data_IF_129958387306
#
_entry.id   IF_129958387306
#
_cell.length_a   1.000
_cell.length_b   1.000
_cell.length_c   1.000
_cell.angle_alpha   90.00
_cell.angle_beta   90.00
_cell.angle_gamma   90.00
#
_symmetry.space_group_name_H-M   'P 1'
#
loop_
_entity.id
_entity.type
_entity.pdbx_description
1 polymer ?
#
# COMPACT_ATOMS: atom_id res chain seq x y z
N UNK A 1 10.53 1.24 -11.48
CA UNK A 1 9.40 0.76 -10.31
C UNK A 1 10.22 0.77 -9.06
N UNK A 2 11.16 -0.19 -8.79
CA UNK A 2 12.13 -0.73 -7.51
C UNK A 2 13.04 0.85 -7.33
N UNK A 3 13.57 1.64 -8.36
CA UNK A 3 14.31 2.76 -7.45
C UNK A 3 13.49 3.50 -7.06
N UNK A 4 12.25 4.01 -7.61
CA UNK A 4 11.27 4.93 -7.03
C UNK A 4 10.54 4.44 -5.26
N UNK A 5 10.46 3.26 -5.44
CA UNK A 5 10.57 2.40 -3.95
C UNK A 5 11.97 2.24 -2.90
N UNK A 6 12.65 3.00 -3.68
CA UNK A 6 14.18 3.00 -2.17
C UNK A 6 14.65 4.16 -2.36
N UNK A 7 13.95 4.99 -2.87
CA UNK A 7 13.93 6.92 -2.83
C UNK A 7 12.84 7.21 -1.87
N UNK A 8 11.72 6.41 -1.81
CA UNK A 8 10.05 6.61 -1.21
C UNK A 8 10.70 6.45 0.60
N UNK A 9 10.78 5.55 0.31
CA UNK A 9 11.01 5.22 1.90
C UNK A 9 11.86 5.53 2.91
N UNK A 10 12.66 6.10 2.96
CA UNK A 10 12.99 7.04 3.90
C UNK A 10 11.91 8.41 4.08
N UNK A 11 11.00 9.08 3.30
CA UNK A 11 10.32 9.53 3.19
C UNK A 11 8.98 9.28 4.16
N UNK A 12 8.83 8.14 3.56
CA UNK A 12 7.71 7.09 4.45
C UNK A 12 7.72 6.94 5.77
N UNK A 13 8.84 6.59 6.27
CA UNK A 13 9.07 6.58 7.46
C UNK A 13 8.70 7.71 8.10
N UNK A 14 10.03 8.60 7.73
CA UNK A 14 9.50 10.00 8.49
C UNK A 14 8.71 10.87 8.59
N UNK A 15 7.31 10.82 7.74
CA UNK A 15 5.91 10.99 7.71
C UNK A 15 5.59 9.92 8.62
N UNK A 16 5.70 8.66 8.48
CA UNK A 16 5.21 7.91 10.03
C UNK A 16 5.63 7.97 11.08
N UNK A 17 7.51 8.62 11.45
CA UNK A 17 7.11 8.82 12.96
C UNK A 17 7.13 10.30 13.27
N UNK A 18 5.95 11.22 12.45
CA UNK A 18 5.59 12.29 12.85
C UNK A 18 4.37 11.82 12.99
N UNK A 19 3.48 10.94 12.82
CA UNK A 19 2.14 10.31 12.45
C UNK A 19 2.01 9.67 13.16
N UNK A 20 2.64 8.48 14.03
CA UNK A 20 2.25 7.37 15.30
C UNK A 20 2.15 7.79 16.30
N UNK A 21 1.91 8.97 16.99
CA UNK A 21 1.80 9.62 18.35
C UNK A 21 0.19 9.09 18.58
N UNK A 22 -0.82 9.21 17.55
CA UNK A 22 -2.10 9.00 17.35
C UNK A 22 -2.73 8.38 16.57
N UNK A 23 -3.88 7.59 16.79
CA UNK A 23 -4.01 6.98 15.59
C UNK A 23 -5.04 7.99 14.59
N UNK A 24 -5.62 8.99 14.86
CA UNK A 24 -6.40 10.08 14.43
C UNK A 24 -5.40 10.78 13.40
N UNK A 25 -3.95 11.26 13.67
CA UNK A 25 -2.96 11.92 12.88
C UNK A 25 -2.78 10.69 11.79
N UNK A 26 -2.34 9.71 12.56
CA UNK A 26 -2.19 8.42 11.29
C UNK A 26 -3.38 8.23 9.83
N UNK A 27 -4.84 8.70 10.72
CA UNK A 27 -5.30 8.49 9.38
C UNK A 27 -5.31 9.33 8.56
N UNK A 28 -5.39 10.63 9.17
CA UNK A 28 -4.89 11.96 8.91
C UNK A 28 -4.13 11.87 7.51
N UNK A 29 -2.99 11.62 8.16
CA UNK A 29 -1.78 11.92 7.13
C UNK A 29 -1.85 10.54 5.93
N UNK A 30 -2.48 9.78 6.30
CA UNK A 30 -3.37 8.38 5.10
C UNK A 30 -4.22 9.48 4.09
N UNK A 31 -5.06 10.26 4.58
CA UNK A 31 -5.97 10.93 3.86
C UNK A 31 -5.10 11.93 3.22
N UNK A 32 -4.15 12.75 3.93
CA UNK A 32 -3.47 13.91 3.00
C UNK A 32 -3.23 13.25 2.00
N UNK A 33 -1.97 12.45 2.21
CA UNK A 33 -1.32 11.06 1.15
C UNK A 33 -1.56 10.94 -0.01
N UNK A 34 -2.51 9.97 0.54
CA UNK A 34 -3.75 9.38 -1.06
C UNK A 34 -4.15 10.68 -1.31
N UNK A 35 -4.92 12.13 -1.23
CA UNK A 35 -4.69 13.37 -1.97
C UNK A 35 -3.85 13.73 -3.04
N UNK A 36 -2.62 14.13 -1.98
CA UNK A 36 -1.41 14.36 -2.66
C UNK A 36 -0.83 13.50 -3.90
N UNK A 37 -0.80 12.15 -3.71
CA UNK A 37 -0.78 10.88 -4.70
C UNK A 37 -2.07 11.10 -6.24
N UNK A 38 -2.91 11.23 -5.62
CA UNK A 38 -3.58 11.20 -6.92
C UNK A 38 -3.32 12.66 -7.66
N UNK A 39 -3.12 13.69 -7.22
CA UNK A 39 -3.19 15.03 -7.96
C UNK A 39 -1.73 15.12 -8.42
N UNK A 40 -0.54 14.30 -7.78
CA UNK A 40 0.78 14.27 -8.53
C UNK A 40 0.88 13.23 -9.64
N UNK A 41 -0.54 12.26 -9.99
CA UNK A 41 -0.99 11.01 -11.18
C UNK A 41 -1.13 11.60 -12.45
N UNK A 42 -2.06 13.35 -11.91
CA UNK A 42 -2.35 13.54 -13.09
C UNK A 42 -1.46 14.12 -14.02
N UNK A 43 -2.06 14.13 -15.86
CA UNK A 43 -0.94 14.16 -16.24
C UNK A 43 -0.15 15.37 -16.84
N UNK A 44 -1.01 16.57 -16.33
CA UNK A 44 -0.52 18.02 -16.24
C UNK A 44 -0.02 17.92 -14.99
N UNK A 45 0.12 17.40 -14.35
CA UNK A 45 0.63 17.65 -13.27
C UNK A 45 2.37 16.94 -13.36
N UNK A 46 2.42 16.21 -13.66
CA UNK A 46 3.57 15.30 -14.42
C UNK A 46 4.47 16.20 -15.01
N UNK A 47 3.68 16.58 -16.03
CA UNK A 47 5.00 18.08 -17.34
C UNK A 47 5.03 18.67 -16.30
N UNK A 48 3.95 19.68 -15.26
CA UNK A 48 4.56 20.38 -14.70
C UNK A 48 5.32 20.42 -13.86
N UNK A 49 5.93 19.15 -12.84
CA UNK A 49 6.53 18.33 -12.09
C UNK A 49 8.06 18.97 -13.12
N UNK A 50 7.87 17.72 -14.23
CA UNK A 50 9.09 17.54 -14.85
C UNK A 50 9.68 18.59 -15.96
N UNK A 51 8.97 19.55 -15.41
CA UNK A 51 9.61 20.68 -16.44
C UNK A 51 10.36 21.93 -15.30
N UNK A 52 11.70 21.73 -16.19
CA UNK A 52 12.66 22.45 -15.17
C UNK A 52 12.49 24.26 -15.01
N UNK A 53 12.01 25.17 -15.61
CA UNK A 53 11.17 26.27 -15.41
C UNK A 53 9.97 26.03 -14.56
N UNK A 54 9.44 25.53 -13.92
CA UNK A 54 8.88 25.29 -12.38
C UNK A 54 9.48 26.24 -11.57
N UNK A 55 8.93 27.08 -10.92
CA UNK A 55 9.47 27.81 -9.58
C UNK A 55 8.96 26.59 -8.45
N UNK A 56 9.86 26.43 -7.51
CA UNK A 56 9.34 25.31 -6.67
C UNK A 56 8.36 26.19 -5.86
N UNK A 57 8.28 27.32 -5.23
CA UNK A 57 7.45 28.38 -4.97
C UNK A 57 6.04 28.03 -5.52
N UNK A 58 5.85 27.80 -6.59
CA UNK A 58 4.38 27.81 -7.25
C UNK A 58 4.15 26.26 -7.32
N UNK A 59 4.59 25.17 -7.28
CA UNK A 59 4.18 23.57 -7.39
C UNK A 59 3.97 23.50 -5.71
N UNK A 60 4.68 24.22 -4.53
CA UNK A 60 3.96 24.03 -3.49
C UNK A 60 2.81 24.84 -3.21
N UNK A 61 2.70 25.56 -3.79
CA UNK A 61 1.38 27.02 -3.60
C UNK A 61 0.31 25.82 -4.36
N UNK A 62 0.54 25.37 -5.23
CA UNK A 62 -0.15 24.29 -6.03
C UNK A 62 -0.85 23.34 -4.75
N UNK A 63 0.13 22.37 -4.04
CA UNK A 63 0.05 20.98 -3.57
C UNK A 63 -1.20 21.93 -2.09
N UNK A 64 -0.67 23.42 -1.72
CA UNK A 64 -1.18 23.93 0.00
C UNK A 64 -2.70 24.11 -0.75
N UNK A 65 -2.93 24.74 -1.80
CA UNK A 65 -4.45 25.06 -2.54
C UNK A 65 -5.54 23.82 -2.61
N UNK A 66 -4.63 22.91 -3.39
CA UNK A 66 -5.64 21.57 -3.98
C UNK A 66 -5.73 21.16 -2.57
N UNK A 67 -4.94 20.62 -1.32
CA UNK A 67 -4.89 20.19 -0.09
C UNK A 67 -6.12 20.99 0.28
N UNK A 68 -6.87 21.67 -0.07
CA UNK A 68 -7.73 22.70 0.82
C UNK A 68 -8.13 23.27 2.14
N UNK A 69 -6.46 23.88 2.11
CA UNK A 69 -5.82 24.77 3.70
C UNK A 69 -5.79 23.85 5.14
N UNK A 70 -6.00 22.47 4.79
CA UNK A 70 -6.31 21.53 6.22
C UNK A 70 -5.02 20.50 6.56
N UNK A 71 -4.01 21.43 6.08
CA UNK A 71 -2.52 20.81 6.35
C UNK A 71 -1.98 21.15 7.62
N UNK A 72 -1.50 20.34 8.45
CA UNK A 72 -0.84 20.80 9.92
C UNK A 72 0.83 21.15 9.31
N UNK A 73 1.66 22.07 10.01
CA UNK A 73 2.98 22.80 10.24
C UNK A 73 3.41 21.60 9.26
N UNK A 74 3.59 20.12 10.08
CA UNK A 74 4.41 19.18 9.59
C UNK A 74 3.71 18.78 7.85
N UNK A 75 3.18 18.41 7.68
CA UNK A 75 2.55 18.38 6.73
C UNK A 75 3.20 19.18 5.74
N UNK A 76 3.11 20.49 5.44
CA UNK A 76 3.73 21.63 4.99
C UNK A 76 4.91 21.94 4.60
N UNK A 77 5.67 21.68 5.60
CA UNK A 77 7.47 21.24 5.38
C UNK A 77 7.88 19.87 4.77
N UNK A 78 7.00 18.76 4.94
CA UNK A 78 7.04 17.70 4.65
C UNK A 78 7.09 17.85 2.85
N UNK A 79 6.27 18.63 2.29
CA UNK A 79 5.10 19.02 1.13
C UNK A 79 6.65 19.75 0.54
N UNK A 80 7.25 20.71 1.20
CA UNK A 80 8.09 21.46 1.14
C UNK A 80 9.59 20.79 0.61
N UNK A 81 9.88 20.05 1.77
CA UNK A 81 11.40 18.97 1.37
C UNK A 81 11.20 18.39 -0.13
N UNK A 82 10.01 17.41 -0.13
CA UNK A 82 9.75 16.98 -1.39
C UNK A 82 9.66 17.79 -2.82
N UNK A 83 9.20 19.15 -2.49
CA UNK A 83 9.65 20.02 -3.82
C UNK A 83 11.03 20.35 -3.81
N UNK A 84 11.38 20.78 -2.25
CA UNK A 84 13.33 21.37 -2.74
C UNK A 84 14.05 19.76 -3.35
N UNK A 85 13.63 18.58 -2.74
CA UNK A 85 14.30 17.70 -3.44
C UNK A 85 14.01 17.18 -4.59
N UNK A 86 13.00 17.63 -5.45
CA UNK A 86 12.23 17.06 -6.60
C UNK A 86 12.00 16.04 -6.80
N UNK A 87 11.44 15.15 -5.50
CA UNK A 87 11.12 13.99 -5.16
C UNK A 87 8.85 13.93 -5.44
N UNK A 88 8.52 15.25 -6.13
CA UNK A 88 7.00 14.97 -5.59
C UNK A 88 6.37 13.47 -6.85
N UNK A 89 7.59 13.27 -7.35
CA UNK A 89 6.67 12.51 -8.52
C UNK A 89 7.01 11.02 -7.83
N UNK A 90 7.70 11.17 -6.62
CA UNK A 90 8.05 9.56 -5.91
C UNK A 90 6.26 9.69 -4.84
N UNK A 91 5.72 10.26 -4.55
CA UNK A 91 4.59 10.79 -3.90
C UNK A 91 3.48 9.64 -3.84
N UNK A 92 3.09 8.99 -4.67
CA UNK A 92 2.35 7.73 -4.61
C UNK A 92 2.93 6.42 -4.14
N UNK A 93 4.13 6.44 -4.23
CA UNK A 93 5.17 4.98 -3.35
C UNK A 93 5.26 5.48 -2.33
N UNK A 94 5.15 7.03 -1.61
CA UNK A 94 5.37 6.76 -0.43
C UNK A 94 3.96 6.95 0.28
N UNK A 95 2.97 7.07 -0.54
CA UNK A 95 1.18 7.16 0.49
C UNK A 95 1.04 5.49 0.71
N UNK A 96 1.36 4.75 -0.55
CA UNK A 96 1.53 3.14 -0.61
C UNK A 96 2.54 2.40 0.71
N UNK A 97 3.56 2.71 1.05
CA UNK A 97 4.57 3.09 2.03
C UNK A 97 4.58 2.96 3.52
N UNK A 98 3.68 4.23 3.00
CA UNK A 98 3.21 4.91 4.45
C UNK A 98 2.01 3.58 4.81
N UNK A 99 1.31 3.92 4.16
CA UNK A 99 -0.13 2.83 4.38
C UNK A 99 0.15 1.30 4.46
N UNK A 100 1.26 0.34 4.24
CA UNK A 100 1.84 -0.58 5.03
C UNK A 100 2.32 -0.22 6.28
N UNK A 101 3.31 0.55 6.53
CA UNK A 101 3.73 1.23 7.95
C UNK A 101 2.90 1.04 8.76
N UNK A 102 1.39 1.83 8.77
CA UNK A 102 0.15 2.32 9.32
C UNK A 102 -0.42 0.69 9.47
N UNK A 103 -0.90 -0.36 8.57
CA UNK A 103 -1.20 -1.96 8.78
C UNK A 103 -0.09 -2.71 9.70
N UNK A 104 0.79 -2.33 9.64
CA UNK A 104 2.04 -3.12 10.05
C UNK A 104 1.99 -2.68 11.87
N UNK A 105 1.73 -1.21 12.04
CA UNK A 105 1.45 -0.64 13.51
C UNK A 105 0.60 -1.12 14.24
N UNK A 106 -0.64 -0.83 13.19
CA UNK A 106 -2.20 -1.07 13.86
C UNK A 106 -2.77 -2.50 14.04
N UNK A 107 -1.25 -3.26 13.53
CA UNK A 107 -1.29 -5.42 13.56
C UNK A 107 -2.04 -5.44 12.73
N UNK A 108 -2.50 -4.76 11.23
CA UNK A 108 -3.12 -5.18 10.39
C UNK A 108 -2.23 -5.57 9.60
N UNK A 109 -2.22 -7.21 9.33
CA UNK A 109 -1.27 -7.52 7.59
C UNK A 109 -1.98 -8.05 6.45
N UNK A 110 -1.78 -7.30 5.33
CA UNK A 110 -2.39 -7.24 4.28
C UNK A 110 -2.75 -8.86 3.72
N UNK A 111 -3.72 -9.46 3.41
CA UNK A 111 -3.87 -11.15 3.08
C UNK A 111 -4.33 -10.81 1.71
N UNK A 112 -4.23 -11.45 0.87
CA UNK A 112 -4.60 -11.93 -0.35
C UNK A 112 -4.77 -13.22 -0.79
N UNK A 113 -6.54 -13.84 -1.38
CA UNK A 113 -6.62 -14.79 -1.04
C UNK A 113 -7.12 -15.13 -2.72
N UNK A 114 -6.56 -15.78 -3.24
CA UNK A 114 -6.73 -16.62 -4.40
C UNK A 114 -7.50 -17.74 -4.82
N UNK A 115 -8.58 -17.67 -5.53
CA UNK A 115 -9.78 -18.75 -5.05
C UNK A 115 -9.71 -19.04 -6.76
N UNK A 116 -9.80 -20.23 -7.27
CA UNK A 116 -10.58 -20.93 -8.22
C UNK A 116 -11.76 -21.14 -8.70
N UNK A 117 -12.59 -20.16 -7.47
CA UNK A 117 -13.91 -20.13 -7.73
C UNK A 117 -14.70 -18.75 -6.99
N UNK A 118 -15.70 -18.66 -7.00
CA UNK A 118 -16.20 -17.65 -6.52
C UNK A 118 -16.50 -18.09 -5.02
N UNK A 119 -15.94 -16.99 -3.72
CA UNK A 119 -16.35 -17.67 -2.17
C UNK A 119 -17.60 -17.06 -2.23
N UNK A 120 -17.96 -17.55 -1.22
CA UNK A 120 -19.56 -17.08 -0.39
C UNK A 120 -18.99 -16.62 0.49
N UNK A 121 -19.63 -15.45 0.84
CA UNK A 121 -19.55 -14.47 2.31
C UNK A 121 -18.97 -15.48 3.63
N UNK A 122 -19.52 -16.95 3.92
CA UNK A 122 -19.97 -17.11 4.96
C UNK A 122 -18.64 -18.32 4.85
N UNK A 123 -17.55 -18.52 3.99
CA UNK A 123 -16.81 -19.22 3.81
C UNK A 123 -15.54 -18.17 3.68
N UNK A 124 -15.88 -16.68 3.16
CA UNK A 124 -14.60 -16.05 3.49
C UNK A 124 -14.81 -15.68 4.87
N UNK A 125 -15.68 -15.37 5.73
CA UNK A 125 -15.43 -14.94 7.25
C UNK A 125 -14.63 -15.99 7.68
N UNK A 126 -15.52 -17.33 7.32
CA UNK A 126 -14.49 -18.30 8.33
C UNK A 126 -12.88 -18.28 8.26
N UNK A 127 -12.82 -18.46 6.72
CA UNK A 127 -11.63 -18.44 6.45
C UNK A 127 -10.21 -17.33 7.19
N UNK A 128 -10.84 -16.11 6.99
CA UNK A 128 -10.26 -14.96 7.41
C UNK A 128 -10.27 -15.10 9.05
N UNK A 129 -10.86 -15.42 10.23
CA UNK A 129 -11.13 -15.60 11.34
C UNK A 129 -10.06 -16.75 11.66
N UNK A 130 -10.15 -18.15 10.98
CA UNK A 130 -8.75 -18.89 10.90
C UNK A 130 -7.38 -18.61 10.99
N UNK A 131 -7.50 -17.30 9.85
CA UNK A 131 -6.56 -16.93 9.59
C UNK A 131 -5.62 -16.09 10.88
N UNK A 132 -6.83 -15.36 11.16
CA UNK A 132 -6.67 -14.22 12.13
C UNK A 132 -6.38 -14.96 13.20
N UNK A 133 -6.59 -15.88 13.68
CA UNK A 133 -6.75 -16.68 14.72
C UNK A 133 -4.80 -17.25 14.54
N UNK A 134 -4.69 -17.57 13.39
CA UNK A 134 -3.22 -18.47 13.31
C UNK A 134 -2.33 -17.18 13.40
N UNK A 135 -2.52 -16.28 12.67
CA UNK A 135 -1.32 -14.89 12.70
C UNK A 135 -1.72 -14.10 14.34
N UNK A 136 -2.40 -14.49 15.02
CA UNK A 136 -2.76 -13.49 15.83
C UNK A 136 -2.70 -12.23 15.85
N UNK A 137 -3.17 -11.69 14.52
CA UNK A 137 -3.24 -10.40 13.72
C UNK A 137 -4.73 -10.43 12.78
N UNK A 138 -5.43 -8.64 12.70
CA UNK A 138 -6.54 -8.62 12.13
C UNK A 138 -6.04 -8.25 10.65
N UNK A 139 -6.28 -8.91 9.89
CA UNK A 139 -6.38 -9.11 8.06
C UNK A 139 -7.05 -8.29 7.42
N UNK A 140 -6.58 -7.49 6.52
CA UNK A 140 -7.19 -6.63 5.75
C UNK A 140 -6.89 -8.13 3.79
N UNK A 141 -8.15 -8.49 3.62
CA UNK A 141 -8.20 -9.22 2.98
C UNK A 141 -8.94 -8.87 1.61
N UNK A 142 -7.88 -8.90 0.29
CA UNK A 142 -8.36 -9.14 -0.76
C UNK A 142 -9.15 -10.75 -1.25
N UNK A 143 -9.70 -10.66 -2.07
CA UNK A 143 -10.22 -11.82 -2.78
C UNK A 143 -9.53 -11.82 -4.40
N UNK A 144 -8.84 -12.69 -4.87
CA UNK A 144 -8.92 -12.71 -6.42
C UNK A 144 -9.17 -14.04 -7.13
N UNK A 145 -9.37 -14.30 -8.04
CA UNK A 145 -10.15 -15.35 -8.73
C UNK A 145 -9.09 -15.87 -10.06
N UNK A 146 -8.97 -16.84 -9.74
CA UNK A 146 -7.79 -17.62 -10.64
C UNK A 146 -8.19 -19.21 -10.96
N UNK A 147 -8.99 -19.63 -11.98
CA UNK A 147 -9.13 -21.02 -12.45
C UNK A 147 -8.56 -21.37 -12.82
N UNK A 148 -7.14 -21.21 -12.57
CA UNK A 148 -5.90 -22.11 -13.07
C UNK A 148 -5.32 -22.85 -11.84
N UNK A 149 -6.06 -22.33 -10.86
CA UNK A 149 -5.54 -23.37 -9.38
C UNK A 149 -5.98 -24.44 -9.49
N UNK A 150 -7.29 -24.52 -10.81
CA UNK A 150 -8.06 -25.85 -10.59
C UNK A 150 -8.89 -25.68 -9.56
N UNK A 151 -8.66 -25.64 -7.93
CA UNK A 151 -9.82 -25.72 -6.87
C UNK A 151 -9.05 -25.51 -5.84
N UNK A 152 -9.54 -25.11 -4.74
CA UNK A 152 -9.04 -24.99 -3.27
C UNK A 152 -8.79 -23.08 -3.45
N UNK A 153 -7.47 -23.28 -2.78
CA UNK A 153 -7.06 -21.59 -2.21
C UNK A 153 -5.47 -21.38 -2.11
N UNK A 154 -5.44 -20.09 -2.83
CA UNK A 154 -3.82 -20.00 -2.44
C UNK A 154 -4.34 -18.28 -1.33
N UNK A 155 -3.27 -18.55 -0.47
CA UNK A 155 -2.95 -17.52 1.03
C UNK A 155 -2.02 -16.43 0.86
N UNK A 156 -1.74 -15.51 0.56
CA UNK A 156 -0.76 -14.86 0.79
C UNK A 156 -0.63 -13.87 1.95
N UNK A 157 0.11 -13.90 2.74
CA UNK A 157 0.09 -13.24 4.29
C UNK A 157 0.95 -12.57 4.72
N UNK A 158 1.52 -11.48 3.75
CA UNK A 158 2.67 -10.25 4.04
C UNK A 158 3.36 -11.44 3.13
N UNK A 159 4.69 -12.10 3.48
CA UNK A 159 5.96 -12.88 2.92
C UNK A 159 5.63 -14.12 2.97
N UNK A 160 4.35 -15.00 3.33
CA UNK A 160 4.35 -16.27 3.79
C UNK A 160 3.26 -16.51 3.12
N UNK A 161 3.35 -17.61 1.98
CA UNK A 161 2.56 -18.13 1.00
C UNK A 161 2.00 -19.57 1.50
N UNK A 162 0.40 -19.51 1.58
CA UNK A 162 -0.12 -21.25 2.39
C UNK A 162 -0.89 -21.51 0.57
N UNK A 163 -0.34 -22.34 0.18
CA UNK A 163 -1.03 -22.72 -0.82
C UNK A 163 -1.48 -24.29 -0.85
N UNK A 164 -3.15 -23.95 -0.46
CA UNK A 164 -4.28 -25.24 -0.28
C UNK A 164 -4.83 -25.70 -1.69
N UNK A 165 -4.18 -25.11 -2.56
CA UNK A 165 -5.04 -25.75 -3.78
C UNK A 165 -4.69 -26.89 -4.43
N UNK A 166 -5.31 -27.41 -5.45
CA UNK A 166 -5.50 -28.56 -6.01
C UNK A 166 -4.17 -28.74 -6.92
N UNK A 167 -4.04 -27.57 -7.30
CA UNK A 167 -2.72 -27.77 -8.34
C UNK A 167 -1.03 -27.69 -7.79
N UNK A 168 -1.11 -26.99 -6.28
CA UNK A 168 -0.15 -27.04 -5.42
C UNK A 168 0.21 -28.46 -4.98
N UNK A 169 -1.04 -28.99 -4.70
CA UNK A 169 -1.20 -30.47 -4.00
C UNK A 169 -0.15 -31.24 -5.12
N UNK A 170 -0.98 -31.46 -6.81
CA UNK A 170 -0.58 -31.93 -8.07
C UNK A 170 0.96 -32.12 -7.64
N UNK A 171 1.14 -30.73 -8.23
CA UNK A 171 2.83 -30.29 -7.92
C UNK A 171 3.70 -30.71 -7.06
N UNK A 172 3.31 -31.15 -5.99
CA UNK A 172 3.58 -31.70 -4.63
C UNK A 172 4.28 -32.95 -5.09
N UNK A 173 3.00 -33.95 -5.24
CA UNK A 173 2.88 -35.18 -5.90
C UNK A 173 3.84 -35.41 -6.72
N UNK A 174 3.51 -34.73 -8.08
CA UNK A 174 4.54 -34.83 -8.99
C UNK A 174 6.22 -35.25 -8.83
N UNK A 175 6.49 -34.11 -7.92
CA UNK A 175 8.05 -34.10 -7.02
C UNK A 175 8.19 -35.11 -6.48
N UNK A 176 7.21 -35.59 -5.51
CA UNK A 176 7.59 -36.79 -4.39
C UNK A 176 7.41 -38.43 -5.27
N UNK A 177 6.80 -38.17 -6.57
CA UNK A 177 7.06 -39.39 -7.20
C UNK A 177 8.39 -39.40 -8.42
N UNK A 178 9.19 -38.95 -8.70
CA UNK A 178 10.00 -38.39 -9.23
C UNK A 178 11.51 -38.88 -8.71
N UNK A 179 11.45 -38.68 -7.47
CA UNK A 179 12.32 -39.07 -6.39
C UNK A 179 12.37 -40.69 -5.84
#
# INVERSE_FOLDING_TARGET
MAENVTLARPYAEAAFQLAKDSSDVLAHWSEVLAKLSAITTQPEMVECIGNPKSVAGQLSRIYLEVSGGQLTADQQSFISILVENHRLLVLPEIAHLFDELKASAEGVKHAEITSAFPLDDATLKNLVAELEAKYSCRLRVTVKLDPELIGGVRMAVGDEVIDASVRGKLAAMAIALKN
#
